data_IF_586708106093
#
_entry.id   IF_586708106093
#
_cell.length_a   1.000
_cell.length_b   1.000
_cell.length_c   1.000
_cell.angle_alpha   90.00
_cell.angle_beta   90.00
_cell.angle_gamma   90.00
#
_symmetry.space_group_name_H-M   'P 1'
#
loop_
_entity.id
_entity.type
_entity.pdbx_description
1 polymer ?
#
# COMPACT_ATOMS: atom_id res chain seq x y z
N UNK A 1 -58.16 42.40 18.22
CA UNK A 1 -57.78 41.18 18.23
C UNK A 1 -56.73 41.10 17.35
N UNK A 2 -55.32 40.87 18.21
CA UNK A 2 -53.58 40.74 17.63
C UNK A 2 -53.79 39.37 16.70
N UNK A 3 -53.65 39.86 15.67
CA UNK A 3 -52.45 38.64 15.02
C UNK A 3 -51.26 38.36 15.07
N UNK A 4 -50.87 37.34 15.95
CA UNK A 4 -49.38 36.66 15.91
C UNK A 4 -48.62 35.73 14.69
N UNK A 5 -47.76 36.21 13.85
CA UNK A 5 -47.56 35.76 13.12
C UNK A 5 -45.65 35.24 13.52
N UNK A 6 -45.32 33.53 14.21
CA UNK A 6 -44.66 33.33 13.96
C UNK A 6 -43.76 33.40 12.72
N UNK A 7 -42.14 33.44 12.98
CA UNK A 7 -41.25 32.60 12.19
C UNK A 7 -40.11 32.53 12.86
N UNK A 8 -39.61 31.48 13.82
CA UNK A 8 -38.93 30.73 14.30
C UNK A 8 -37.62 30.47 12.59
N UNK A 9 -36.45 31.26 12.86
CA UNK A 9 -34.97 30.98 12.51
C UNK A 9 -34.16 30.13 13.04
N UNK A 10 -34.30 28.59 13.18
CA UNK A 10 -33.60 27.74 13.84
C UNK A 10 -32.34 27.66 12.59
N UNK A 11 -31.42 28.36 13.01
CA UNK A 11 -30.12 27.67 12.11
C UNK A 11 -29.21 26.84 13.07
N UNK A 12 -29.38 25.67 12.66
CA UNK A 12 -28.72 24.20 12.28
C UNK A 12 -27.67 24.17 11.86
N UNK A 13 -26.61 24.71 11.76
CA UNK A 13 -25.55 24.13 11.11
C UNK A 13 -24.83 23.10 11.32
N UNK A 14 -24.79 22.03 10.69
CA UNK A 14 -23.80 20.79 11.24
C UNK A 14 -22.38 20.78 11.21
N UNK A 15 -21.64 21.14 12.15
CA UNK A 15 -20.33 20.87 12.46
C UNK A 15 -20.31 19.43 11.89
N UNK A 16 -19.71 19.28 10.64
CA UNK A 16 -19.15 18.17 9.97
C UNK A 16 -17.59 17.53 10.80
N UNK A 17 -17.86 16.81 11.63
CA UNK A 17 -16.80 16.11 11.75
C UNK A 17 -15.56 15.29 11.11
N UNK A 18 -15.41 15.78 9.92
CA UNK A 18 -14.80 15.18 9.43
C UNK A 18 -13.29 14.65 10.23
N UNK A 19 -13.81 13.18 10.97
CA UNK A 19 -12.46 12.62 11.55
C UNK A 19 -12.11 11.71 9.96
N UNK A 20 -11.06 12.27 9.00
CA UNK A 20 -10.34 10.95 8.65
C UNK A 20 -10.10 10.03 9.29
N UNK A 21 -10.63 9.01 9.04
CA UNK A 21 -10.04 7.54 9.53
C UNK A 21 -9.53 7.56 8.34
N UNK A 22 -7.92 7.78 8.78
CA UNK A 22 -6.22 7.48 8.36
C UNK A 22 -6.52 5.80 8.02
N UNK A 23 -7.17 5.31 7.87
CA UNK A 23 -6.90 3.64 7.75
C UNK A 23 -5.61 3.30 8.38
N UNK A 24 -5.60 2.21 8.96
CA UNK A 24 -4.56 1.59 9.13
C UNK A 24 -3.72 0.74 7.93
N UNK A 25 -2.98 1.80 6.78
CA UNK A 25 -2.97 0.94 5.57
C UNK A 25 -1.07 0.73 5.75
N UNK A 26 -0.99 -0.32 5.22
CA UNK A 26 0.28 -0.31 5.63
C UNK A 26 0.92 0.06 4.46
N UNK A 27 2.22 0.62 4.21
CA UNK A 27 2.53 2.00 3.37
C UNK A 27 4.04 1.04 3.01
N UNK A 28 4.65 0.77 1.50
CA UNK A 28 5.56 0.74 1.01
C UNK A 28 5.96 1.74 0.25
N UNK A 29 7.68 2.00 -0.01
CA UNK A 29 7.95 2.91 -0.50
C UNK A 29 9.35 2.46 -1.30
N UNK A 30 10.01 3.15 -2.28
CA UNK A 30 11.35 2.56 -2.77
C UNK A 30 12.23 3.56 -1.88
N UNK A 31 13.26 2.97 -1.88
CA UNK A 31 14.32 3.52 -1.35
C UNK A 31 15.55 4.16 -2.10
N UNK A 32 15.45 3.97 -3.11
CA UNK A 32 16.22 4.14 -4.28
C UNK A 32 15.23 5.02 -5.02
N UNK A 33 14.02 5.69 -4.77
CA UNK A 33 13.76 6.47 -5.53
C UNK A 33 12.63 6.43 -6.27
N UNK A 34 11.65 6.66 -7.10
CA UNK A 34 10.83 6.58 -7.47
C UNK A 34 10.91 6.51 -9.25
N UNK A 35 11.74 6.81 -9.77
CA UNK A 35 12.20 6.92 -10.84
C UNK A 35 13.68 5.91 -11.00
N UNK A 36 13.38 5.17 -11.93
CA UNK A 36 14.84 3.64 -12.12
C UNK A 36 15.29 4.14 -13.33
N UNK A 37 16.39 3.83 -13.77
CA UNK A 37 17.28 3.69 -15.09
C UNK A 37 16.90 2.56 -15.64
N UNK A 38 15.71 1.88 -16.77
CA UNK A 38 15.46 1.11 -16.91
C UNK A 38 16.91 0.26 -17.79
N UNK A 39 16.92 -1.04 -17.57
CA UNK A 39 18.03 -2.14 -18.02
C UNK A 39 18.13 -3.22 -17.18
N UNK A 40 18.89 -4.24 -17.60
CA UNK A 40 18.84 -5.96 -16.91
C UNK A 40 20.04 -5.49 -15.44
N UNK A 41 21.22 -4.59 -15.51
CA UNK A 41 21.90 -4.64 -14.61
C UNK A 41 20.96 -4.43 -13.36
N UNK A 42 22.30 -4.83 -11.92
CA UNK A 42 21.72 -4.48 -10.78
C UNK A 42 21.14 -3.29 -10.37
N UNK A 43 21.80 -2.32 -10.64
CA UNK A 43 21.23 -0.68 -10.97
C UNK A 43 19.76 -0.17 -11.43
N UNK A 44 19.54 -1.34 -12.13
CA UNK A 44 18.39 -1.21 -12.89
C UNK A 44 17.37 -1.39 -11.88
N UNK A 45 17.08 -1.88 -10.30
CA UNK A 45 16.34 -2.05 -9.84
C UNK A 45 15.66 -1.44 -8.66
N UNK A 46 14.39 -1.13 -8.46
CA UNK A 46 13.76 -0.93 -7.42
C UNK A 46 13.92 -1.34 -6.20
N UNK A 47 14.56 -0.77 -5.27
CA UNK A 47 14.47 -1.44 -3.53
C UNK A 47 13.32 -0.90 -2.92
N UNK A 48 12.18 -1.60 -2.82
CA UNK A 48 11.15 -1.63 -1.96
C UNK A 48 11.20 -2.32 -0.58
N UNK A 49 10.57 -1.52 0.49
CA UNK A 49 9.87 -2.02 2.08
C UNK A 49 9.17 -1.25 2.75
N UNK A 50 8.24 -2.08 3.39
CA UNK A 50 7.31 -1.55 4.29
C UNK A 50 8.14 -0.61 5.06
N UNK A 51 7.30 0.46 5.31
CA UNK A 51 7.50 1.79 5.89
C UNK A 51 6.85 1.87 7.26
N UNK A 52 5.93 1.48 6.96
CA UNK A 52 4.69 0.88 8.47
C UNK A 52 4.77 -0.45 8.70
N UNK A 53 4.76 -0.79 10.15
CA UNK A 53 4.11 -1.98 10.66
C UNK A 53 2.66 -2.07 9.81
N UNK A 54 2.19 -3.66 9.71
CA UNK A 54 0.86 -4.32 9.78
C UNK A 54 -0.01 -3.75 10.57
N UNK A 55 -1.21 -3.67 10.39
CA UNK A 55 -2.45 -2.76 10.87
C UNK A 55 -2.50 -3.21 12.46
N UNK A 56 -2.14 -4.69 12.63
CA UNK A 56 -2.75 -5.40 13.94
C UNK A 56 -1.26 -5.66 14.36
N UNK A 57 -1.14 -5.94 15.43
CA UNK A 57 0.51 -6.57 16.09
C UNK A 57 0.40 -8.54 15.69
N UNK A 58 1.30 -9.14 15.35
CA UNK A 58 1.37 -9.98 15.02
C UNK A 58 1.74 -10.89 16.06
N UNK A 59 0.66 -11.82 16.29
CA UNK A 59 0.67 -12.88 17.14
C UNK A 59 2.22 -13.47 17.17
N UNK A 60 2.06 -14.13 18.60
CA UNK A 60 3.67 -15.20 18.88
C UNK A 60 3.01 -16.11 18.39
N UNK A 61 2.02 -17.55 17.77
CA UNK A 61 1.20 -17.91 17.37
C UNK A 61 1.31 -17.68 15.24
N UNK A 62 1.55 -16.66 15.06
CA UNK A 62 1.78 -16.40 13.81
C UNK A 62 3.27 -15.59 13.47
N UNK A 63 3.34 -16.06 11.71
CA UNK A 63 4.33 -15.37 10.87
C UNK A 63 3.94 -14.52 9.95
N UNK A 64 4.46 -13.92 9.33
CA UNK A 64 4.05 -13.21 7.90
C UNK A 64 4.14 -13.54 6.99
N UNK A 65 3.52 -13.32 5.78
CA UNK A 65 4.15 -13.91 4.58
C UNK A 65 3.81 -12.66 3.80
N UNK A 66 4.74 -12.36 3.00
CA UNK A 66 4.21 -11.22 1.90
C UNK A 66 4.14 -11.54 0.09
N UNK A 67 3.17 -11.28 -0.19
CA UNK A 67 3.08 -11.66 -1.60
C UNK A 67 3.19 -10.28 -2.67
N UNK A 68 4.54 -10.15 -3.06
CA UNK A 68 4.70 -9.04 -4.12
C UNK A 68 4.63 -9.51 -5.42
N UNK A 69 3.53 -8.37 -5.65
CA UNK A 69 2.89 -7.93 -6.85
C UNK A 69 3.55 -6.86 -7.71
N UNK A 70 3.59 -6.97 -8.93
CA UNK A 70 3.96 -6.31 -9.69
C UNK A 70 3.26 -5.88 -10.87
N UNK A 71 2.94 -5.16 -11.76
CA UNK A 71 2.29 -4.73 -12.95
C UNK A 71 2.59 -3.89 -13.95
N UNK A 72 3.00 -4.36 -14.86
CA UNK A 72 3.66 -3.26 -15.83
C UNK A 72 2.94 -3.38 -17.20
N UNK A 73 2.92 -2.87 -18.35
CA UNK A 73 2.42 -2.63 -19.70
C UNK A 73 3.13 -4.38 -20.50
N UNK A 74 4.16 -4.53 -20.54
CA UNK A 74 4.72 -5.94 -20.46
C UNK A 74 4.89 -7.39 -20.09
N UNK A 75 3.90 -6.92 -18.42
CA UNK A 75 3.33 -8.36 -18.07
C UNK A 75 2.89 -7.73 -16.46
N UNK A 76 2.75 -8.97 -15.88
CA UNK A 76 2.91 -8.95 -13.88
C UNK A 76 3.61 -10.30 -13.52
N UNK A 77 4.07 -9.88 -12.48
CA UNK A 77 5.29 -10.55 -12.01
C UNK A 77 4.30 -10.77 -10.07
N UNK A 78 4.78 -11.91 -9.69
CA UNK A 78 4.22 -12.06 -8.20
C UNK A 78 5.51 -12.68 -7.77
N UNK A 79 5.79 -12.42 -6.60
CA UNK A 79 6.66 -13.03 -5.60
C UNK A 79 6.35 -13.18 -3.96
N UNK A 80 6.58 -14.72 -3.58
CA UNK A 80 6.27 -14.99 -2.33
C UNK A 80 7.61 -15.10 -1.30
N UNK A 81 7.48 -14.20 -0.32
CA UNK A 81 8.62 -14.02 0.88
C UNK A 81 8.10 -14.22 1.82
N UNK A 82 8.96 -14.22 3.09
CA UNK A 82 9.01 -13.73 4.22
C UNK A 82 9.64 -12.90 5.23
N UNK A 83 10.15 -11.71 3.73
CA UNK A 83 10.90 -10.69 4.09
C UNK A 83 9.97 -9.81 3.74
N UNK A 84 9.71 -8.14 4.36
CA UNK A 84 9.00 -7.25 4.61
C UNK A 84 9.73 -5.90 3.15
N UNK A 85 11.19 -6.92 2.56
CA UNK A 85 11.39 -5.82 1.10
C UNK A 85 11.58 -6.41 0.35
N UNK A 86 11.95 -5.95 -1.05
CA UNK A 86 11.67 -6.58 -2.38
C UNK A 86 12.64 -5.97 -3.19
N UNK A 87 13.64 -6.48 -3.64
CA UNK A 87 13.98 -6.05 -5.12
C UNK A 87 13.53 -6.48 -6.14
N UNK A 88 13.10 -4.85 -7.02
CA UNK A 88 12.16 -5.52 -8.33
C UNK A 88 13.03 -4.89 -9.54
N UNK A 89 13.50 -6.00 -10.31
CA UNK A 89 13.87 -5.45 -11.54
C UNK A 89 13.09 -4.31 -12.23
N UNK A 90 13.49 -3.32 -13.09
CA UNK A 90 12.86 -2.26 -13.85
C UNK A 90 13.60 -2.26 -15.59
N UNK A 91 13.06 -4.05 -16.32
CA UNK A 91 14.20 -3.90 -17.63
C UNK A 91 13.18 -3.07 -18.37
N UNK A 92 12.31 -2.73 -18.46
CA UNK A 92 11.51 -1.91 -19.23
C UNK A 92 10.96 -0.32 -19.19
N UNK A 93 10.85 0.66 -19.93
CA UNK A 93 10.72 1.65 -19.43
C UNK A 93 9.03 1.88 -19.53
N UNK A 94 8.75 2.65 -18.58
CA UNK A 94 7.08 3.56 -18.19
C UNK A 94 6.88 2.73 -16.59
N UNK A 95 5.56 2.55 -16.48
CA UNK A 95 5.16 2.88 -14.97
C UNK A 95 5.12 1.23 -14.53
N UNK A 96 5.57 0.93 -13.30
CA UNK A 96 5.24 -0.26 -12.70
C UNK A 96 4.49 -0.07 -11.17
N UNK A 97 3.62 -0.26 -11.36
CA UNK A 97 2.52 -0.48 -10.05
C UNK A 97 2.77 -1.73 -9.21
N UNK A 98 2.95 -1.03 -8.00
CA UNK A 98 3.82 -2.47 -7.16
C UNK A 98 2.71 -2.34 -5.91
N UNK A 99 2.60 -3.54 -5.54
CA UNK A 99 1.81 -3.83 -4.04
C UNK A 99 2.15 -5.04 -3.31
N UNK A 100 2.34 -5.27 -2.41
CA UNK A 100 2.33 -6.12 -1.00
C UNK A 100 0.72 -6.54 -0.51
N UNK A 101 0.89 -7.71 -0.52
CA UNK A 101 -0.44 -8.70 0.01
C UNK A 101 0.38 -9.43 1.49
N UNK A 102 0.25 -9.30 2.72
CA UNK A 102 0.65 -9.34 4.07
C UNK A 102 -0.37 -10.22 4.61
N UNK A 103 -0.03 -11.43 4.79
CA UNK A 103 -0.96 -12.61 4.88
C UNK A 103 -0.32 -12.89 6.43
N UNK A 104 -0.96 -13.16 7.36
CA UNK A 104 -0.93 -13.69 9.02
C UNK A 104 -1.42 -15.15 9.10
N UNK A 105 -0.44 -15.92 9.28
CA UNK A 105 -0.30 -17.48 8.51
C UNK A 105 -0.06 -17.74 10.22
N UNK A 106 -0.56 -18.90 10.35
CA UNK A 106 -0.70 -19.47 12.10
C UNK A 106 0.88 -20.83 11.98
N UNK A 107 1.31 -20.19 12.49
CA UNK A 107 2.77 -21.37 12.24
C UNK A 107 2.58 -22.44 12.43
N UNK A 108 1.79 -23.27 13.24
CA UNK A 108 1.43 -24.87 13.65
C UNK A 108 1.02 -25.32 12.09
N UNK A 109 -0.01 -24.57 12.04
CA UNK A 109 -0.80 -25.58 10.50
C UNK A 109 -0.16 -24.73 9.25
N UNK A 110 0.53 -23.77 8.94
CA UNK A 110 0.91 -22.83 7.89
C UNK A 110 -0.78 -22.24 6.89
N UNK A 111 -1.77 -22.32 7.78
CA UNK A 111 -2.91 -21.66 7.55
C UNK A 111 -3.20 -19.98 7.54
N UNK A 112 -3.66 -19.38 6.35
CA UNK A 112 -3.55 -17.52 6.59
C UNK A 112 -5.07 -17.45 7.45
N UNK A 113 -4.61 -16.83 8.23
CA UNK A 113 -6.17 -16.33 9.18
C UNK A 113 -6.45 -14.83 9.02
N UNK A 114 -5.57 -13.61 8.43
CA UNK A 114 -5.85 -12.48 8.65
C UNK A 114 -4.65 -11.81 6.70
N UNK A 115 -5.46 -10.93 6.11
CA UNK A 115 -4.79 -10.45 4.99
C UNK A 115 -4.78 -8.62 4.43
N UNK A 116 -3.97 -8.44 4.91
CA UNK A 116 -3.99 -7.25 4.31
C UNK A 116 -2.90 -6.44 3.02
N UNK A 117 -3.36 -5.34 2.75
CA UNK A 117 -2.69 -4.78 1.39
C UNK A 117 -1.76 -3.73 1.68
N UNK A 118 -0.96 -3.64 0.87
CA UNK A 118 -0.05 -1.98 1.26
C UNK A 118 -1.02 -1.28 0.19
N UNK A 119 -0.60 0.32 0.41
CA UNK A 119 -0.76 1.36 -0.88
C UNK A 119 -0.35 0.22 -2.54
N UNK A 120 -0.87 1.12 -2.73
CA UNK A 120 -0.26 1.24 -4.36
C UNK A 120 0.96 1.84 -4.66
N UNK A 121 2.43 1.79 -5.31
CA UNK A 121 3.29 2.20 -5.34
C UNK A 121 3.57 2.03 -7.18
N UNK A 122 3.78 3.51 -7.11
CA UNK A 122 3.95 3.68 -8.65
C UNK A 122 6.08 4.14 -8.62
N UNK A 123 6.76 3.18 -9.47
CA UNK A 123 8.05 3.68 -9.95
C UNK A 123 7.76 3.38 -11.42
N UNK A 124 8.92 4.20 -12.22
CA UNK A 124 8.68 5.02 -13.09
C UNK A 124 10.52 4.35 -13.86
N UNK A 125 10.54 2.98 -14.74
CA UNK A 125 11.40 3.22 -16.00
C UNK A 125 11.58 4.46 -16.56
N UNK A 126 13.09 5.01 -16.47
CA UNK A 126 13.33 5.85 -17.14
C UNK A 126 14.50 5.53 -18.26
N UNK A 127 14.30 6.59 -19.92
CA UNK A 127 16.18 6.33 -20.16
C UNK A 127 16.73 7.00 -19.17
N UNK A 128 17.98 6.49 -19.05
CA UNK A 128 19.41 7.58 -18.54
C UNK A 128 20.26 7.38 -19.55
N UNK A 129 20.22 7.35 -21.03
CA UNK A 129 21.30 6.88 -21.48
C UNK A 129 20.93 8.41 -22.71
#
# INVERSE_FOLDING_TARGET
>A
MRKIIMTLVMATGLATLAYGQMGMVTTISSVNGNQICYGLEAENCAFIKLVTPPPLPVPSTAVLNYTWTVTHANGSWTWHTNHPERTVPIPFPGVYTIQVKIEYVRRLTGRPFAAFWSNKLFVTGINCN
#
